data_IF_102325274327
#
_entry.id   IF_102325274327
#
_cell.length_a   1.000
_cell.length_b   1.000
_cell.length_c   1.000
_cell.angle_alpha   90.00
_cell.angle_beta   90.00
_cell.angle_gamma   90.00
#
_symmetry.space_group_name_H-M   'P 1'
#
loop_
_entity.id
_entity.type
_entity.pdbx_description
1 polymer ?
#
# COMPACT_ATOMS: atom_id res chain seq x y z
N UNK A 1 14.13 5.44 -34.60
CA UNK A 1 14.28 4.75 -33.74
C UNK A 1 15.44 5.36 -33.10
N UNK A 2 15.14 6.16 -31.96
CA UNK A 2 15.74 6.96 -30.75
C UNK A 2 16.15 6.00 -29.77
N UNK A 3 17.93 5.47 -29.07
CA UNK A 3 17.57 4.33 -28.67
C UNK A 3 17.36 4.63 -26.96
N UNK A 4 16.93 4.16 -26.22
CA UNK A 4 16.10 4.19 -25.31
C UNK A 4 17.10 5.40 -24.21
N UNK A 5 17.00 6.26 -23.77
CA UNK A 5 17.81 6.96 -22.62
C UNK A 5 18.66 6.04 -21.66
N UNK A 6 19.85 5.46 -21.87
CA UNK A 6 20.50 5.12 -21.12
C UNK A 6 20.48 5.41 -19.41
N UNK A 7 20.19 6.85 -19.32
CA UNK A 7 19.82 7.45 -17.90
C UNK A 7 18.83 6.98 -17.32
N UNK A 8 17.90 6.49 -17.82
CA UNK A 8 16.26 5.84 -17.34
C UNK A 8 16.67 4.43 -17.03
N UNK A 9 17.70 3.77 -17.81
CA UNK A 9 17.88 2.21 -17.58
C UNK A 9 18.80 2.18 -16.37
N UNK A 10 19.87 3.29 -16.40
CA UNK A 10 20.55 3.53 -14.60
C UNK A 10 20.12 3.70 -13.85
N UNK A 11 19.28 4.77 -13.51
CA UNK A 11 17.83 4.94 -12.56
C UNK A 11 17.52 3.68 -12.69
N UNK A 12 16.51 3.30 -13.24
CA UNK A 12 15.69 1.78 -12.71
C UNK A 12 16.92 1.09 -11.88
N UNK A 13 17.94 0.85 -12.43
CA UNK A 13 18.23 -0.51 -11.97
C UNK A 13 19.15 0.04 -10.53
N UNK A 14 19.34 0.96 -10.12
CA UNK A 14 19.72 1.79 -8.90
C UNK A 14 18.21 1.70 -8.11
N UNK A 15 17.37 2.18 -7.96
CA UNK A 15 16.11 1.45 -7.58
C UNK A 15 15.84 -0.01 -7.40
N UNK A 16 16.09 -0.70 -8.29
CA UNK A 16 15.50 -2.14 -8.52
C UNK A 16 16.30 -2.81 -7.11
N UNK A 17 18.06 -2.09 -7.27
CA UNK A 17 18.65 -3.10 -6.66
C UNK A 17 18.85 -2.33 -4.90
N UNK A 18 18.20 -1.26 -4.77
CA UNK A 18 18.12 -0.90 -3.73
C UNK A 18 17.02 -1.35 -2.71
N UNK A 19 15.37 -1.71 -3.49
CA UNK A 19 14.70 -2.76 -3.59
C UNK A 19 15.07 -4.07 -2.68
N UNK A 20 15.98 -4.43 -3.87
CA UNK A 20 16.56 -5.97 -3.64
C UNK A 20 17.24 -6.18 -2.42
N UNK A 21 18.30 -4.87 -2.02
CA UNK A 21 19.17 -4.78 -1.00
C UNK A 21 17.98 -4.63 0.40
N UNK A 22 16.56 -3.98 0.31
CA UNK A 22 15.80 -3.82 1.69
C UNK A 22 14.83 -4.85 1.92
N UNK A 23 14.69 -5.70 0.62
CA UNK A 23 14.05 -7.39 0.82
C UNK A 23 15.07 -8.23 1.62
N UNK A 24 15.91 -8.43 1.14
CA UNK A 24 17.04 -9.08 1.71
C UNK A 24 17.83 -8.87 3.05
N UNK A 25 18.32 -7.55 2.95
CA UNK A 25 18.79 -7.24 3.86
C UNK A 25 18.76 -6.45 4.99
N UNK A 26 17.44 -5.59 4.82
CA UNK A 26 16.83 -4.36 5.56
C UNK A 26 17.18 -3.21 5.27
N UNK A 27 16.35 -1.78 5.75
CA UNK A 27 16.95 -0.93 5.45
C UNK A 27 17.99 -0.50 5.82
N UNK A 28 18.63 -0.74 7.25
CA UNK A 28 19.59 -0.63 7.76
C UNK A 28 21.09 -0.63 6.91
N UNK A 29 20.94 -2.16 6.09
CA UNK A 29 22.07 -2.47 5.34
C UNK A 29 22.01 -1.17 4.00
N UNK A 30 20.89 -0.21 3.77
CA UNK A 30 21.27 0.47 2.33
C UNK A 30 22.33 1.58 2.77
N UNK A 31 22.77 1.58 2.03
CA UNK A 31 24.15 2.45 1.80
C UNK A 31 24.64 3.03 0.15
N UNK A 32 24.77 4.26 -0.19
CA UNK A 32 25.04 4.21 -1.05
C UNK A 32 26.08 3.81 -1.92
N UNK A 33 27.33 3.33 -1.49
CA UNK A 33 28.35 2.45 -1.37
C UNK A 33 28.10 1.74 -1.86
N UNK A 34 26.99 0.87 -1.13
CA UNK A 34 26.34 -0.61 -1.52
C UNK A 34 26.25 -1.22 -2.60
N UNK A 35 24.85 0.43 -2.89
CA UNK A 35 23.88 0.00 -4.18
C UNK A 35 24.70 0.69 -5.09
N UNK A 36 25.48 1.71 -5.49
CA UNK A 36 26.88 1.60 -5.99
C UNK A 36 27.59 0.75 -6.26
N UNK A 37 27.56 -0.34 -5.66
CA UNK A 37 28.74 -1.22 -5.91
C UNK A 37 27.81 -2.29 -6.88
N UNK A 38 26.79 -2.98 -6.48
CA UNK A 38 25.56 -3.84 -6.52
C UNK A 38 24.68 -3.63 -8.07
N UNK A 39 24.72 -1.99 -8.07
CA UNK A 39 24.01 -1.91 -9.29
C UNK A 39 25.10 -1.89 -10.43
N UNK A 40 26.34 -1.42 -10.32
CA UNK A 40 27.36 -1.62 -11.06
C UNK A 40 27.45 -0.40 -11.60
N UNK A 41 27.58 0.69 -10.89
CA UNK A 41 27.64 1.75 -11.42
C UNK A 41 28.86 2.81 -10.16
N UNK A 42 28.78 3.98 -10.06
CA UNK A 42 29.75 4.81 -9.15
C UNK A 42 28.95 5.59 -7.81
N UNK A 43 29.48 6.03 -6.98
CA UNK A 43 28.55 7.00 -6.13
C UNK A 43 27.96 8.31 -6.07
N UNK A 44 29.01 8.98 -7.33
CA UNK A 44 28.57 10.36 -8.09
C UNK A 44 27.44 9.90 -9.12
N UNK A 45 27.15 8.78 -9.31
CA UNK A 45 26.04 8.89 -10.18
C UNK A 45 24.90 8.45 -9.44
N UNK A 46 24.78 7.49 -8.15
CA UNK A 46 23.52 7.67 -7.57
C UNK A 46 23.74 9.07 -6.40
N UNK A 47 24.49 9.57 -6.66
CA UNK A 47 24.22 10.55 -5.74
C UNK A 47 23.54 11.89 -6.62
N UNK A 48 24.07 11.84 -8.06
CA UNK A 48 23.38 12.98 -8.88
C UNK A 48 21.74 12.49 -9.30
N UNK A 49 21.20 11.50 -9.65
CA UNK A 49 20.02 11.06 -9.78
C UNK A 49 19.52 11.31 -8.12
N UNK A 50 19.63 11.02 -7.18
CA UNK A 50 19.10 10.47 -5.87
C UNK A 50 19.17 12.23 -4.53
N UNK A 51 20.40 12.51 -4.70
CA UNK A 51 21.13 13.31 -3.92
C UNK A 51 21.19 12.80 -2.42
N UNK A 52 20.33 12.33 -1.76
CA UNK A 52 20.55 11.18 -0.92
C UNK A 52 20.31 9.95 -0.35
N UNK A 53 20.97 9.25 1.07
CA UNK A 53 20.02 7.75 1.22
C UNK A 53 18.39 8.03 1.13
N UNK A 54 18.66 8.62 1.73
CA UNK A 54 16.54 8.74 2.49
C UNK A 54 15.62 9.04 1.00
N UNK A 55 15.98 10.16 -0.02
CA UNK A 55 15.24 10.34 -1.23
C UNK A 55 15.68 8.72 -2.29
N UNK A 56 16.34 8.49 -2.02
CA UNK A 56 16.76 6.93 -2.78
C UNK A 56 15.80 6.33 -2.48
N UNK A 57 15.55 5.83 -0.83
CA UNK A 57 14.96 4.33 -0.60
C UNK A 57 13.41 5.07 -0.81
N UNK A 58 12.98 6.60 -0.20
CA UNK A 58 11.74 6.79 -0.83
C UNK A 58 11.36 6.80 -2.42
N UNK A 59 12.02 6.97 -2.98
CA UNK A 59 11.61 6.67 -4.92
C UNK A 59 11.81 4.98 -4.89
N UNK A 60 12.73 4.28 -4.59
CA UNK A 60 12.34 3.13 -5.09
C UNK A 60 11.21 2.46 -3.65
N UNK A 61 10.96 2.84 -2.87
CA UNK A 61 9.49 2.03 -2.03
C UNK A 61 8.33 3.00 -2.86
N UNK A 62 8.48 4.11 -3.46
CA UNK A 62 7.36 4.74 -4.28
C UNK A 62 6.76 4.15 -5.95
N UNK A 63 8.19 3.23 -6.27
CA UNK A 63 7.88 2.27 -7.36
C UNK A 63 7.18 0.79 -7.15
N UNK A 64 7.77 0.39 -6.05
CA UNK A 64 7.56 -0.96 -5.47
C UNK A 64 6.14 -0.89 -5.69
N UNK A 65 5.23 0.55 -4.56
CA UNK A 65 4.23 0.62 -4.27
C UNK A 65 2.99 0.92 -5.47
N UNK A 66 3.79 1.57 -6.69
CA UNK A 66 3.16 1.79 -8.04
C UNK A 66 2.96 0.04 -8.44
N UNK A 67 3.86 -0.30 -8.11
CA UNK A 67 3.86 -1.91 -8.77
C UNK A 67 2.57 -3.03 -8.36
N UNK A 68 2.19 -2.41 -7.11
CA UNK A 68 0.81 -3.12 -6.28
C UNK A 68 0.01 -2.42 -6.85
N UNK A 69 -0.26 -1.85 -8.44
CA UNK A 69 -1.49 -0.78 -8.83
C UNK A 69 -2.55 -2.75 -9.28
N UNK A 70 -2.26 -3.22 -9.81
CA UNK A 70 -2.78 -4.45 -10.49
C UNK A 70 -3.80 -5.08 -9.45
N UNK A 71 -3.29 -4.77 -7.54
CA UNK A 71 -4.19 -5.26 -6.91
C UNK A 71 -5.53 -4.41 -6.76
N UNK A 72 -5.60 -3.15 -7.29
CA UNK A 72 -6.31 -2.45 -7.23
C UNK A 72 -7.68 -2.49 -8.24
N UNK A 73 -7.21 -3.12 -9.89
CA UNK A 73 -7.71 -3.59 -10.75
C UNK A 73 -8.98 -4.42 -10.15
N UNK A 74 -8.93 -5.37 -9.50
CA UNK A 74 -10.14 -6.18 -8.97
C UNK A 74 -11.62 -5.26 -8.70
N UNK A 75 -10.84 -3.87 -8.53
CA UNK A 75 -12.21 -2.98 -8.35
C UNK A 75 -12.86 -2.46 -9.01
N UNK A 76 -12.41 -3.11 -10.48
CA UNK A 76 -12.75 -2.03 -11.56
C UNK A 76 -13.79 -3.68 -12.02
N UNK A 77 -13.71 -5.25 -11.40
CA UNK A 77 -14.69 -5.78 -12.51
C UNK A 77 -16.10 -5.37 -12.03
N UNK A 78 -16.52 -5.62 -12.87
CA UNK A 78 -18.35 -4.99 -12.71
C UNK A 78 -18.96 -5.81 -12.88
N UNK A 79 -18.14 -7.43 -13.16
CA UNK A 79 -18.79 -8.90 -13.27
C UNK A 79 -19.65 -9.13 -11.80
N UNK A 80 -18.19 -9.06 -10.97
CA UNK A 80 -18.19 -9.13 -9.41
C UNK A 80 -19.19 -7.84 -8.79
N UNK A 81 -20.24 -8.36 -7.64
CA UNK A 81 -20.99 -7.29 -6.71
C UNK A 81 -19.76 -6.39 -5.77
N UNK A 82 -19.72 -5.26 -5.69
CA UNK A 82 -19.20 -4.46 -5.07
C UNK A 82 -18.51 -4.32 -3.86
N UNK A 83 -19.14 -5.24 -3.10
CA UNK A 83 -18.58 -6.01 -1.64
C UNK A 83 -18.00 -6.67 -1.77
N UNK A 84 -18.25 -7.55 -2.53
CA UNK A 84 -16.87 -8.78 -3.12
C UNK A 84 -15.89 -8.17 -3.52
N UNK A 85 -15.83 -7.35 -4.54
CA UNK A 85 -14.71 -6.92 -4.87
C UNK A 85 -13.87 -6.14 -3.55
N UNK A 86 -14.62 -5.26 -3.02
CA UNK A 86 -13.49 -4.45 -1.87
C UNK A 86 -13.32 -5.58 -0.62
N UNK A 87 -14.06 -6.68 -0.65
CA UNK A 87 -13.41 -7.82 0.30
C UNK A 87 -12.16 -8.55 -0.19
N UNK A 88 -12.24 -8.83 -1.67
CA UNK A 88 -11.06 -9.58 -3.22
C UNK A 88 -9.72 -8.62 -2.24
N UNK A 89 -10.75 -7.34 -2.35
CA UNK A 89 -9.03 -6.44 -2.39
C UNK A 89 -8.85 -6.62 -1.27
N UNK A 90 -9.46 -6.40 0.17
CA UNK A 90 -8.97 -6.00 1.47
C UNK A 90 -7.72 -7.42 1.54
N UNK A 91 -8.43 -8.61 1.39
CA UNK A 91 -7.81 -9.55 1.71
C UNK A 91 -6.12 -9.57 0.85
N UNK A 92 -6.31 -8.94 -0.20
CA UNK A 92 -5.40 -9.72 -1.36
C UNK A 92 -4.03 -8.35 -1.05
N UNK A 93 -4.33 -7.03 -0.66
CA UNK A 93 -3.91 -5.69 0.33
C UNK A 93 -3.00 -6.18 1.52
N UNK A 94 -3.97 -7.02 2.30
CA UNK A 94 -3.60 -7.68 3.26
C UNK A 94 -1.83 -8.67 3.12
N UNK A 95 -2.41 -9.42 2.30
CA UNK A 95 -0.91 -10.51 2.08
C UNK A 95 0.13 -9.62 1.26
N UNK A 96 0.48 -8.22 0.77
CA UNK A 96 1.17 -7.69 0.56
C UNK A 96 1.91 -6.73 1.95
N UNK A 97 1.31 -6.48 2.46
CA UNK A 97 2.04 -6.11 4.01
C UNK A 97 2.08 -7.17 5.10
N UNK A 98 1.70 -8.32 4.82
CA UNK A 98 2.31 -9.20 5.44
C UNK A 98 3.13 -9.45 4.89
N UNK A 99 3.61 -9.65 3.76
CA UNK A 99 5.23 -9.98 3.04
C UNK A 99 6.25 -8.84 3.25
N UNK A 100 5.88 -7.57 3.31
CA UNK A 100 6.29 -6.68 3.58
C UNK A 100 6.37 -6.04 4.63
N UNK A 101 6.36 -5.94 5.89
CA UNK A 101 5.65 -5.35 7.19
C UNK A 101 6.44 -4.28 7.44
N UNK A 102 7.97 -4.18 7.05
CA UNK A 102 8.66 -3.12 7.42
C UNK A 102 8.97 -2.27 6.23
N UNK A 103 8.54 -2.34 4.64
CA UNK A 103 8.36 -1.35 3.70
C UNK A 103 6.74 -0.78 4.33
N UNK A 104 6.18 -1.16 4.66
CA UNK A 104 4.86 -0.80 5.01
C UNK A 104 4.91 0.39 6.18
N UNK A 105 5.48 -0.22 7.18
CA UNK A 105 5.95 0.44 8.09
C UNK A 105 6.81 1.62 8.45
N UNK A 106 8.07 1.56 7.14
CA UNK A 106 8.25 3.01 6.81
C UNK A 106 7.66 3.90 5.93
N UNK A 107 6.56 3.46 5.44
CA UNK A 107 5.92 4.25 4.06
C UNK A 107 4.64 5.02 5.59
N UNK A 108 4.52 4.66 6.58
CA UNK A 108 3.78 5.50 6.91
C UNK A 108 4.63 5.99 8.12
N UNK A 109 5.59 5.63 8.81
CA UNK A 109 6.34 6.37 9.37
C UNK A 109 6.91 7.81 8.29
N UNK A 110 7.31 7.95 7.30
CA UNK A 110 8.04 8.90 6.55
C UNK A 110 6.46 9.31 5.97
N UNK A 111 5.21 9.43 5.55
CA UNK A 111 4.14 10.11 5.72
C UNK A 111 4.22 10.59 4.17
N UNK A 112 3.93 12.43 4.33
CA UNK A 112 3.94 12.84 3.71
C UNK A 112 5.33 12.88 3.12
N UNK A 113 6.43 13.10 3.83
CA UNK A 113 8.04 13.04 3.54
C UNK A 113 8.72 12.41 2.83
N UNK A 114 7.72 11.62 2.09
CA UNK A 114 7.99 10.76 1.15
C UNK A 114 7.98 11.65 -0.17
N UNK A 115 7.10 12.77 -0.21
CA UNK A 115 6.64 12.97 -1.49
C UNK A 115 7.20 14.54 -1.38
N UNK A 116 7.28 15.45 -2.99
CA UNK A 116 7.94 16.70 -2.70
C UNK A 116 7.07 18.20 -2.40
N UNK A 117 5.75 17.96 -2.67
CA UNK A 117 4.70 18.44 -3.03
C UNK A 117 3.20 17.61 -2.40
N UNK A 118 2.20 18.49 -2.14
CA UNK A 118 0.66 18.01 -2.03
C UNK A 118 0.26 17.55 -3.71
N UNK A 119 0.60 18.26 -4.61
CA UNK A 119 0.52 17.35 -5.93
C UNK A 119 1.33 16.42 -6.30
N UNK A 120 2.32 16.14 -5.96
CA UNK A 120 2.73 14.73 -6.24
C UNK A 120 2.04 13.56 -5.76
N UNK A 121 1.93 13.98 -4.24
CA UNK A 121 1.42 12.76 -3.45
C UNK A 121 -0.20 12.64 -4.25
N UNK A 122 -0.86 13.59 -4.45
CA UNK A 122 -2.26 13.58 -5.56
C UNK A 122 -2.22 12.89 -6.86
N UNK A 123 -0.68 12.91 -7.42
CA UNK A 123 -0.60 12.11 -8.57
C UNK A 123 -0.46 10.66 -8.43
N UNK A 124 0.33 10.57 -7.33
CA UNK A 124 0.62 8.98 -6.47
C UNK A 124 -0.74 8.19 -6.40
N UNK A 125 -1.13 8.56 -5.49
CA UNK A 125 -2.69 8.10 -5.08
C UNK A 125 -3.31 7.73 -6.40
N UNK A 126 -3.53 8.79 -7.29
CA UNK A 126 -4.48 8.40 -8.68
C UNK A 126 -3.29 7.65 -9.60
N UNK A 127 -2.64 7.04 -9.33
CA UNK A 127 -1.29 6.13 -10.18
C UNK A 127 -1.22 5.01 -9.77
N UNK A 128 -1.57 4.98 -7.82
CA UNK A 128 -2.03 3.80 -7.49
C UNK A 128 -3.27 3.05 -7.49
N UNK A 129 -4.26 3.93 -7.90
CA UNK A 129 -5.97 3.36 -8.26
C UNK A 129 -6.52 3.67 -6.85
N UNK A 130 -6.50 4.86 -5.49
CA UNK A 130 -6.83 4.98 -4.53
C UNK A 130 -8.46 5.38 -4.54
N UNK A 131 -8.94 5.85 -6.11
CA UNK A 131 -9.85 6.34 -6.51
C UNK A 131 -10.62 5.36 -6.53
N UNK A 132 -10.24 3.89 -7.17
CA UNK A 132 -11.08 2.75 -7.35
C UNK A 132 -12.17 2.79 -5.98
N UNK A 133 -11.25 2.52 -4.52
CA UNK A 133 -11.64 2.74 -3.00
C UNK A 133 -13.06 3.10 -2.96
N UNK A 134 -12.92 4.36 -3.35
CA UNK A 134 -13.86 5.42 -3.21
C UNK A 134 -15.38 5.16 -4.36
N UNK A 135 -15.04 5.13 -5.73
CA UNK A 135 -15.90 4.20 -6.38
C UNK A 135 -16.85 3.18 -5.94
N UNK A 136 -15.81 2.29 -5.64
CA UNK A 136 -16.85 1.07 -4.76
C UNK A 136 -17.70 1.25 -3.36
N UNK A 137 -16.96 2.10 -3.08
CA UNK A 137 -17.78 2.63 -1.79
C UNK A 137 -19.05 3.64 -1.80
N UNK A 138 -18.50 4.36 -3.33
CA UNK A 138 -19.77 5.09 -3.32
C UNK A 138 -21.41 3.71 -4.08
N UNK A 139 -20.65 3.44 -4.74
CA UNK A 139 -21.28 1.76 -5.21
C UNK A 139 -22.47 0.74 -4.05
N UNK A 140 -21.25 0.71 -3.14
CA UNK A 140 -22.14 0.03 -2.01
C UNK A 140 -23.32 0.68 -1.20
N UNK A 141 -22.86 2.15 -0.79
CA UNK A 141 -23.35 2.86 0.29
C UNK A 141 -24.45 3.87 -0.43
N UNK A 142 -23.94 4.39 -1.32
CA UNK A 142 -24.74 5.31 -2.13
C UNK A 142 -24.01 6.45 -1.58
N UNK A 143 -22.86 7.12 -0.79
CA UNK A 143 -22.62 8.51 -0.30
C UNK A 143 -21.63 8.76 -1.00
N UNK A 144 -21.52 10.11 -1.79
CA UNK A 144 -20.71 10.63 -2.64
C UNK A 144 -19.96 11.63 -2.09
N UNK A 145 -19.93 11.90 -0.78
CA UNK A 145 -19.41 13.14 -0.52
C UNK A 145 -17.83 12.90 0.20
N UNK A 146 -16.44 13.51 -0.54
CA UNK A 146 -15.28 13.27 -0.17
C UNK A 146 -15.25 13.09 1.41
N UNK A 147 -15.20 13.76 2.31
CA UNK A 147 -15.17 13.22 3.55
C UNK A 147 -15.45 11.90 3.86
N UNK A 148 -17.03 11.60 3.83
CA UNK A 148 -17.74 10.22 4.32
C UNK A 148 -16.68 9.44 3.64
N UNK A 149 -16.69 9.45 2.31
CA UNK A 149 -15.67 8.45 1.69
C UNK A 149 -14.30 8.20 2.32
N UNK A 150 -13.21 9.60 2.61
CA UNK A 150 -12.37 9.14 3.20
C UNK A 150 -12.57 8.80 4.87
N UNK A 151 -13.41 9.19 5.79
CA UNK A 151 -13.80 8.42 6.69
C UNK A 151 -13.89 6.69 6.91
N UNK A 152 -14.85 6.21 5.90
CA UNK A 152 -14.65 5.54 5.31
C UNK A 152 -13.80 4.24 5.03
N UNK A 153 -13.15 4.76 4.58
CA UNK A 153 -11.51 4.17 3.81
C UNK A 153 -10.44 3.99 4.90
N UNK A 154 -10.36 5.15 5.65
CA UNK A 154 -9.28 5.18 6.94
C UNK A 154 -10.23 4.03 8.00
N UNK A 155 -11.22 4.14 8.55
CA UNK A 155 -11.76 2.91 9.22
C UNK A 155 -11.54 1.59 8.88
N UNK A 156 -11.96 1.08 7.49
CA UNK A 156 -11.60 -0.01 6.69
C UNK A 156 -10.19 -0.43 6.56
N UNK A 157 -9.67 0.71 6.75
CA UNK A 157 -8.25 0.47 6.80
C UNK A 157 -7.23 -0.28 7.76
N UNK A 158 -8.12 1.11 8.94
CA UNK A 158 -7.60 0.74 10.29
C UNK A 158 -8.21 -0.21 11.09
N UNK A 159 -9.26 -0.97 10.66
CA UNK A 159 -9.62 -2.04 11.22
C UNK A 159 -9.31 -3.70 10.38
N UNK A 160 -8.59 -3.63 9.41
CA UNK A 160 -8.29 -4.74 8.39
C UNK A 160 -6.48 -4.36 8.83
N UNK A 161 -6.26 -3.45 8.31
CA UNK A 161 -3.89 -3.31 8.18
C UNK A 161 -3.57 -3.31 9.55
N UNK A 162 -4.16 -2.71 10.57
CA UNK A 162 -3.29 -2.48 11.53
C UNK A 162 -3.23 -3.29 12.46
N UNK A 163 -4.33 -4.52 12.52
CA UNK A 163 -4.36 -5.82 13.33
C UNK A 163 -3.38 -6.74 12.65
N UNK A 164 -2.97 -6.32 11.06
CA UNK A 164 -2.22 -7.61 10.17
C UNK A 164 -0.71 -7.14 10.77
N UNK A 165 -0.36 -5.61 10.69
CA UNK A 165 0.70 -5.21 10.85
C UNK A 165 0.98 -5.70 12.22
N UNK A 166 0.14 -5.41 13.12
CA UNK A 166 0.34 -5.89 15.21
C UNK A 166 0.41 -7.14 15.30
N UNK A 167 0.04 -8.00 14.07
CA UNK A 167 -0.25 -9.68 14.68
C UNK A 167 0.61 -10.06 15.75
N UNK A 168 2.05 -10.06 15.46
CA UNK A 168 3.14 -10.67 17.13
C UNK A 168 2.79 -9.93 17.66
N UNK A 169 2.59 -8.50 17.80
CA UNK A 169 2.50 -8.03 19.29
C UNK A 169 1.08 -8.40 20.01
N UNK A 170 -0.33 -8.71 19.25
CA UNK A 170 -1.26 -8.55 19.82
C UNK A 170 -1.60 -10.31 20.27
N UNK A 171 -0.78 -11.15 19.26
CA UNK A 171 -0.75 -12.82 19.47
C UNK A 171 0.29 -13.13 20.54
N UNK A 172 1.20 -12.58 21.03
CA UNK A 172 2.05 -12.67 22.43
C UNK A 172 1.44 -11.91 23.38
N UNK A 173 0.77 -10.79 23.61
CA UNK A 173 0.04 -9.83 24.52
C UNK A 173 -1.36 -10.36 24.89
N UNK A 174 -2.12 -10.66 24.32
CA UNK A 174 -3.42 -11.13 24.46
C UNK A 174 -3.77 -12.63 24.81
N UNK A 175 -2.99 -13.71 24.69
CA UNK A 175 -2.74 -14.90 24.43
C UNK A 175 -3.65 -15.64 23.80
N UNK A 176 -4.37 -14.71 22.79
CA UNK A 176 -5.13 -15.44 21.94
C UNK A 176 -4.71 -15.17 20.78
N UNK A 177 -4.69 -16.32 19.34
CA UNK A 177 -4.17 -16.28 18.22
C UNK A 177 -5.56 -15.31 17.10
N UNK A 178 -5.19 -14.30 16.44
CA UNK A 178 -5.89 -13.99 15.44
C UNK A 178 -6.59 -14.53 14.87
N UNK A 179 -8.12 -14.79 14.35
CA UNK A 179 -8.94 -14.96 13.08
C UNK A 179 -7.94 -14.54 11.95
N UNK A 180 -8.36 -15.52 11.21
CA UNK A 180 -8.05 -15.91 9.66
C UNK A 180 -8.62 -14.42 9.18
N UNK A 181 -7.23 -13.71 7.80
CA UNK A 181 -7.81 -12.26 7.47
C UNK A 181 -9.28 -12.53 7.30
N UNK A 182 -9.60 -13.53 6.27
CA UNK A 182 -10.86 -13.71 5.62
C UNK A 182 -12.24 -13.40 6.64
N UNK A 183 -11.81 -14.07 7.58
CA UNK A 183 -12.95 -14.10 9.03
C UNK A 183 -12.77 -12.78 9.85
N UNK A 184 -11.93 -12.04 9.76
CA UNK A 184 -11.63 -10.60 10.06
C UNK A 184 -12.59 -9.80 9.19
N UNK A 185 -12.29 -9.66 7.46
CA UNK A 185 -12.91 -9.00 6.87
C UNK A 185 -14.30 -9.17 6.70
N UNK A 186 -15.09 -10.32 6.85
CA UNK A 186 -16.42 -10.97 7.06
C UNK A 186 -17.08 -10.12 7.99
N UNK A 187 -16.35 -10.36 9.31
CA UNK A 187 -17.18 -9.61 10.41
C UNK A 187 -16.88 -8.31 10.53
N UNK A 188 -16.05 -7.73 9.87
CA UNK A 188 -15.91 -6.29 9.08
C UNK A 188 -17.34 -5.63 8.64
N UNK A 189 -17.26 -6.78 7.55
CA UNK A 189 -18.58 -6.35 6.84
C UNK A 189 -20.16 -6.57 7.02
N UNK A 190 -20.50 -7.79 8.22
CA UNK A 190 -21.29 -7.87 8.97
C UNK A 190 -21.49 -6.68 9.42
N UNK A 191 -20.69 -6.00 10.46
CA UNK A 191 -20.59 -4.26 11.23
C UNK A 191 -21.20 -4.14 10.16
N UNK A 192 -20.58 -3.40 9.31
CA UNK A 192 -20.44 -1.95 8.57
C UNK A 192 -21.44 -1.66 7.69
N UNK A 193 -21.66 -3.18 6.68
CA UNK A 193 -22.30 -3.06 5.78
C UNK A 193 -23.54 -4.48 5.66
N UNK A 194 -24.57 -3.91 6.83
CA UNK A 194 -25.56 -5.06 6.83
C UNK A 194 -26.75 -5.47 5.57
N UNK A 195 -26.75 -6.36 5.55
CA UNK A 195 -27.72 -6.63 4.75
C UNK A 195 -28.94 -5.73 4.95
N UNK A 196 -30.18 -5.26 3.85
CA UNK A 196 -30.61 -4.50 4.09
C UNK A 196 -32.32 -5.28 4.50
N UNK A 197 -32.06 -6.11 5.26
CA UNK A 197 -33.06 -7.23 5.76
C UNK A 197 -32.91 -7.02 7.48
N UNK A 198 -31.73 -7.34 7.72
CA UNK A 198 -30.99 -7.11 9.27
C UNK A 198 -30.84 -6.37 9.97
N UNK A 199 -31.42 -4.94 9.70
CA UNK A 199 -30.96 -3.56 10.57
C UNK A 199 -32.58 -3.42 11.00
N UNK A 200 -33.24 -4.33 10.75
CA UNK A 200 -34.57 -3.80 11.40
C UNK A 200 -35.10 -5.05 12.96
N UNK A 201 -34.04 -5.79 12.60
CA UNK A 201 -34.23 -6.49 14.54
C UNK A 201 -33.64 -6.36 15.18
N UNK A 202 -32.13 -5.33 15.24
CA UNK A 202 -31.33 -5.09 15.60
C UNK A 202 -31.47 -3.83 17.21
N UNK A 203 -33.04 -3.12 16.51
CA UNK A 203 -33.65 -1.82 16.96
C UNK A 203 -34.55 -2.12 17.89
N UNK A 204 -34.54 -3.00 18.51
CA UNK A 204 -35.83 -3.05 19.75
C UNK A 204 -35.33 -3.66 20.69
#
# INVERSE_FOLDING_TARGET
>A
MTPPDQSTDTKEKILQTTLDVIKREGFDSVTVRKIASRSGTNIALVNYYFGSKDKLINEAIKGLLIGFRDTFDVLDDVSVPPKERLKFFLARYVQVIQQYPELVLHTIAAGSAMFASQHEYGEFLRATGFHKLQKVLTEMTGEARPESLMIMVTQIFGAIFLPALMKPLLESGAGVKQASIDRQIDFLFERYFPEQGEAKERGK
#
